data_IF_775719790380
#
_entry.id   IF_775719790380
#
_cell.length_a   1.000
_cell.length_b   1.000
_cell.length_c   1.000
_cell.angle_alpha   90.00
_cell.angle_beta   90.00
_cell.angle_gamma   90.00
#
_symmetry.space_group_name_H-M   'P 1'
#
loop_
_entity.id
_entity.type
_entity.pdbx_description
1 polymer ?
#
# COMPACT_ATOMS: atom_id res chain seq x y z
N UNK A 1 2.57 30.30 -59.19
CA UNK A 1 2.21 28.92 -58.42
C UNK A 1 1.81 28.13 -57.57
N UNK A 2 1.44 27.11 -57.40
CA UNK A 2 0.50 26.00 -56.87
C UNK A 2 0.68 25.39 -55.64
N UNK A 3 -0.39 25.47 -54.91
CA UNK A 3 -0.15 24.90 -53.11
C UNK A 3 -0.48 23.17 -53.34
N UNK A 4 0.30 22.35 -53.69
CA UNK A 4 0.57 21.19 -53.97
C UNK A 4 1.14 20.15 -52.65
N UNK A 5 0.95 20.98 -51.34
CA UNK A 5 1.12 20.31 -50.30
C UNK A 5 1.28 20.77 -49.40
N UNK A 6 0.12 20.38 -47.93
CA UNK A 6 -0.65 20.32 -46.91
C UNK A 6 0.63 20.63 -45.70
N UNK A 7 1.79 19.85 -45.87
CA UNK A 7 2.77 19.45 -44.88
C UNK A 7 3.28 21.14 -44.49
N UNK A 8 3.38 21.38 -43.01
CA UNK A 8 3.51 23.07 -42.77
C UNK A 8 5.02 22.64 -42.05
N UNK A 9 5.17 21.44 -41.32
CA UNK A 9 6.42 21.49 -40.62
C UNK A 9 7.56 20.29 -41.23
N UNK A 10 8.98 20.79 -40.70
CA UNK A 10 10.02 19.84 -40.64
C UNK A 10 10.75 19.85 -39.13
N UNK A 11 11.40 18.91 -38.72
CA UNK A 11 12.24 18.89 -37.71
C UNK A 11 13.81 18.18 -38.05
N UNK A 12 14.68 18.27 -37.07
CA UNK A 12 16.28 17.81 -37.22
C UNK A 12 16.55 17.73 -36.18
N UNK A 13 17.19 17.18 -35.42
CA UNK A 13 18.24 16.90 -34.57
C UNK A 13 19.63 17.51 -34.64
N UNK A 14 20.39 18.17 -33.75
CA UNK A 14 21.69 19.28 -34.41
C UNK A 14 22.79 17.96 -34.16
N UNK A 15 23.58 18.65 -35.19
CA UNK A 15 24.68 17.63 -35.26
C UNK A 15 25.84 17.74 -34.85
N UNK A 16 26.05 19.27 -33.84
CA UNK A 16 27.01 19.53 -33.16
C UNK A 16 28.33 20.17 -34.00
N UNK A 17 27.48 20.87 -35.49
CA UNK A 17 28.82 21.34 -36.56
C UNK A 17 27.59 22.82 -36.82
N UNK A 18 28.68 23.80 -36.83
CA UNK A 18 28.40 24.79 -37.26
C UNK A 18 27.85 24.77 -39.08
N UNK A 19 26.97 25.60 -39.50
CA UNK A 19 26.30 25.28 -40.81
C UNK A 19 25.42 24.37 -41.33
N UNK A 20 25.37 23.60 -39.96
CA UNK A 20 23.87 22.61 -40.67
C UNK A 20 22.94 23.17 -41.29
N UNK A 21 22.92 22.27 -42.29
CA UNK A 21 21.67 22.25 -43.23
C UNK A 21 20.61 21.24 -42.89
N UNK A 22 19.47 21.88 -43.19
CA UNK A 22 17.77 21.35 -42.55
C UNK A 22 17.18 21.82 -43.77
N UNK A 23 16.86 20.43 -44.40
CA UNK A 23 16.01 20.63 -46.06
C UNK A 23 14.85 20.36 -45.42
N UNK A 24 13.29 21.37 -45.71
CA UNK A 24 12.12 21.49 -45.63
C UNK A 24 11.55 20.90 -47.30
N UNK A 25 10.50 20.61 -47.32
CA UNK A 25 9.85 20.04 -48.35
C UNK A 25 8.21 20.36 -48.37
N UNK A 26 8.19 21.75 -48.32
CA UNK A 26 6.57 22.51 -47.58
C UNK A 26 6.76 23.88 -48.71
N UNK A 27 6.03 24.49 -48.97
CA UNK A 27 6.18 25.64 -50.06
C UNK A 27 5.55 27.03 -48.91
N UNK A 28 6.91 28.10 -49.45
CA UNK A 28 7.00 28.89 -48.78
C UNK A 28 6.97 30.57 -49.67
N UNK A 29 6.91 31.93 -49.51
CA UNK A 29 6.97 32.85 -50.63
C UNK A 29 8.26 33.31 -50.03
N UNK A 30 8.01 33.98 -48.87
CA UNK A 30 9.86 34.26 -48.25
C UNK A 30 10.27 33.90 -47.03
N UNK A 31 11.98 34.17 -46.96
CA UNK A 31 12.40 33.43 -45.83
C UNK A 31 11.66 33.99 -44.59
N UNK A 32 11.15 35.11 -44.26
CA UNK A 32 10.47 35.60 -43.40
C UNK A 32 9.04 34.39 -43.36
N UNK A 33 8.91 34.17 -43.84
CA UNK A 33 7.58 33.49 -43.52
C UNK A 33 7.71 31.76 -42.59
N UNK A 34 9.17 31.53 -42.45
CA UNK A 34 9.59 30.73 -41.70
C UNK A 34 10.03 30.88 -40.49
N UNK A 35 8.84 30.15 -39.19
CA UNK A 35 9.24 30.50 -37.87
C UNK A 35 10.15 28.96 -37.37
N UNK A 36 11.57 29.48 -37.02
CA UNK A 36 12.44 28.34 -37.07
C UNK A 36 13.06 28.84 -35.20
N UNK A 37 12.49 27.12 -34.58
CA UNK A 37 12.93 27.53 -32.83
C UNK A 37 13.41 26.20 -33.15
N UNK A 38 14.87 26.50 -32.17
CA UNK A 38 15.56 25.17 -31.45
C UNK A 38 14.57 24.58 -30.21
N UNK A 39 14.50 23.74 -29.45
CA UNK A 39 14.25 22.64 -28.39
C UNK A 39 15.22 22.07 -27.84
N UNK A 40 15.13 22.39 -26.84
CA UNK A 40 16.12 21.39 -25.60
C UNK A 40 15.44 19.91 -25.24
N UNK A 41 16.17 18.92 -26.01
CA UNK A 41 15.48 17.71 -25.63
C UNK A 41 15.22 16.86 -24.55
N UNK A 42 16.45 17.30 -23.51
CA UNK A 42 16.26 17.29 -21.80
C UNK A 42 15.59 18.15 -21.39
N UNK A 43 15.38 19.62 -21.30
CA UNK A 43 14.00 20.57 -20.76
C UNK A 43 12.92 21.22 -21.41
N UNK A 44 12.69 20.50 -22.60
CA UNK A 44 11.24 21.17 -23.37
C UNK A 44 11.62 22.31 -23.36
N UNK A 45 12.71 23.30 -23.71
CA UNK A 45 12.53 24.73 -23.37
C UNK A 45 13.01 24.74 -24.96
N UNK A 46 11.55 25.92 -25.63
CA UNK A 46 12.01 26.69 -27.00
C UNK A 46 12.49 27.80 -26.84
N UNK A 47 13.32 28.04 -28.35
CA UNK A 47 13.91 29.21 -28.29
C UNK A 47 13.75 29.63 -29.59
N UNK A 48 13.83 30.50 -30.03
CA UNK A 48 13.23 31.24 -31.48
C UNK A 48 14.31 31.90 -31.94
N UNK A 49 14.88 31.72 -33.21
CA UNK A 49 15.84 31.77 -33.58
C UNK A 49 15.55 33.13 -34.89
N UNK A 50 16.43 33.72 -35.10
CA UNK A 50 16.41 35.27 -35.78
C UNK A 50 17.17 35.33 -37.21
N UNK A 51 16.22 35.46 -38.07
CA UNK A 51 16.44 35.30 -40.02
C UNK A 51 17.97 36.17 -39.88
N UNK A 52 18.71 35.33 -40.58
CA UNK A 52 20.17 36.37 -40.78
C UNK A 52 20.94 36.67 -40.67
N UNK A 53 20.41 36.56 -39.03
CA UNK A 53 21.39 36.54 -37.55
C UNK A 53 22.32 35.07 -37.39
N UNK A 54 20.65 34.26 -36.46
CA UNK A 54 21.25 33.10 -36.38
C UNK A 54 20.85 31.73 -37.77
N UNK A 55 19.81 32.10 -38.21
CA UNK A 55 20.30 30.93 -39.58
C UNK A 55 19.81 32.11 -41.01
N UNK A 56 20.48 31.28 -42.12
CA UNK A 56 19.90 32.16 -43.35
C UNK A 56 19.06 30.51 -44.43
N UNK A 57 18.21 31.16 -44.97
CA UNK A 57 17.19 30.14 -45.40
C UNK A 57 17.22 30.08 -46.74
N UNK A 58 16.97 29.09 -47.91
CA UNK A 58 16.33 29.37 -49.15
C UNK A 58 14.92 29.05 -49.24
N UNK A 59 14.19 29.84 -50.28
CA UNK A 59 12.92 29.29 -50.21
C UNK A 59 12.25 28.92 -52.12
N UNK A 60 11.81 27.99 -51.98
CA UNK A 60 11.34 27.39 -53.24
C UNK A 60 9.48 26.55 -52.91
N UNK A 61 9.36 26.96 -54.51
CA UNK A 61 7.61 26.12 -54.61
C UNK A 61 7.50 24.95 -54.07
N UNK A 62 8.63 24.22 -53.51
CA UNK A 62 8.65 22.15 -52.95
C UNK A 62 9.39 22.35 -52.13
N UNK A 63 9.78 23.59 -50.98
CA UNK A 63 10.50 23.88 -50.17
C UNK A 63 11.78 24.25 -50.37
N UNK A 64 13.25 24.03 -49.21
CA UNK A 64 14.25 24.56 -48.82
C UNK A 64 14.97 24.04 -48.31
N UNK A 65 16.50 25.02 -47.68
CA UNK A 65 16.84 24.76 -46.82
C UNK A 65 16.86 26.03 -45.78
N UNK A 66 17.36 25.75 -44.91
CA UNK A 66 17.42 26.51 -43.63
C UNK A 66 18.76 26.19 -43.09
N UNK A 67 20.09 26.84 -43.14
CA UNK A 67 21.24 26.94 -42.64
C UNK A 67 21.57 27.53 -41.86
N UNK A 68 22.24 26.92 -40.34
CA UNK A 68 22.28 27.26 -39.19
C UNK A 68 23.60 27.94 -38.69
N UNK A 69 23.75 29.17 -38.03
CA UNK A 69 24.95 29.66 -38.56
C UNK A 69 25.85 29.02 -37.15
N UNK A 70 24.92 29.21 -36.25
CA UNK A 70 25.96 28.54 -34.80
C UNK A 70 25.98 26.78 -35.01
N UNK A 71 26.64 26.32 -34.50
CA UNK A 71 26.48 24.87 -34.30
C UNK A 71 25.18 24.36 -32.94
N UNK A 72 24.57 23.62 -33.51
CA UNK A 72 23.40 23.09 -32.78
C UNK A 72 23.72 22.00 -32.19
N UNK A 73 23.83 21.85 -30.96
CA UNK A 73 24.17 20.35 -30.11
C UNK A 73 22.98 19.47 -30.61
N UNK A 74 23.91 18.02 -30.32
CA UNK A 74 23.12 17.08 -30.83
C UNK A 74 21.99 16.60 -29.39
N UNK A 75 21.99 17.59 -28.23
CA UNK A 75 20.80 17.86 -27.11
C UNK A 75 19.77 18.72 -27.65
N UNK A 76 19.83 19.21 -29.05
CA UNK A 76 18.95 19.93 -29.20
C UNK A 76 18.06 19.88 -30.66
N UNK A 77 17.10 20.01 -30.93
CA UNK A 77 16.25 19.95 -32.30
C UNK A 77 15.90 21.05 -32.73
N UNK A 78 15.83 20.98 -33.66
CA UNK A 78 15.59 22.27 -34.55
C UNK A 78 14.13 22.36 -35.18
N UNK A 79 13.04 22.83 -35.08
CA UNK A 79 11.87 22.41 -35.50
C UNK A 79 11.90 24.07 -36.89
N UNK A 80 11.17 24.17 -37.80
CA UNK A 80 10.88 24.81 -38.94
C UNK A 80 9.63 24.98 -39.43
N UNK A 81 9.12 25.78 -38.94
CA UNK A 81 7.47 25.88 -39.11
C UNK A 81 7.15 27.27 -40.11
N UNK A 82 6.14 27.04 -40.83
CA UNK A 82 5.40 27.94 -41.83
C UNK A 82 4.59 28.84 -40.80
N UNK A 83 5.20 30.00 -41.16
CA UNK A 83 3.94 31.00 -40.32
C UNK A 83 3.44 31.87 -41.31
N UNK A 84 2.68 30.81 -42.14
CA UNK A 84 2.52 32.55 -43.29
C UNK A 84 1.48 33.87 -42.84
N UNK A 85 1.82 35.13 -43.02
CA UNK A 85 1.61 36.01 -42.29
C UNK A 85 -0.05 36.73 -42.92
N UNK A 86 -0.89 36.72 -41.88
CA UNK A 86 -2.65 36.45 -42.04
C UNK A 86 -2.83 38.00 -42.50
N UNK A 87 -2.07 38.54 -43.97
CA UNK A 87 -2.48 40.03 -44.42
C UNK A 87 -2.79 39.65 -45.99
N UNK A 88 -3.18 40.64 -46.39
CA UNK A 88 -3.10 41.09 -47.50
C UNK A 88 -3.09 41.81 -48.48
N UNK A 89 -1.86 42.00 -49.09
CA UNK A 89 -1.42 42.66 -49.93
C UNK A 89 -1.59 43.49 -51.14
N UNK A 90 -2.20 42.50 -51.80
CA UNK A 90 -2.86 42.64 -53.24
C UNK A 90 -4.57 43.67 -53.03
N UNK A 91 -3.74 45.03 -54.07
CA UNK A 91 -4.55 45.66 -53.62
C UNK A 91 -5.65 46.25 -55.36
N UNK A 92 -6.88 45.77 -55.53
CA UNK A 92 -7.22 45.57 -57.15
C UNK A 92 -7.90 46.83 -57.08
N UNK A 93 -7.17 48.22 -58.28
CA UNK A 93 -8.18 49.43 -58.40
C UNK A 93 -8.91 49.05 -59.42
N UNK A 94 -10.25 49.56 -59.47
CA UNK A 94 -11.39 50.01 -60.72
C UNK A 94 -10.71 50.09 -61.80
N UNK A 95 -10.95 49.22 -62.77
CA UNK A 95 -10.42 49.76 -64.52
C UNK A 95 -9.21 50.00 -64.51
N UNK A 96 -8.47 49.35 -63.69
CA UNK A 96 -6.65 49.03 -63.66
C UNK A 96 -6.54 47.62 -64.30
N UNK A 97 -5.09 47.48 -64.81
CA UNK A 97 -5.03 46.33 -65.28
C UNK A 97 -4.79 44.90 -64.54
N UNK A 98 -5.69 43.86 -64.80
CA UNK A 98 -5.44 42.98 -64.47
C UNK A 98 -4.19 41.83 -64.58
N UNK A 99 -3.49 41.65 -63.51
CA UNK A 99 -2.25 40.44 -63.98
C UNK A 99 -3.05 39.21 -63.01
N UNK A 100 -3.11 38.25 -64.07
CA UNK A 100 -3.82 37.05 -62.84
C UNK A 100 -2.23 36.46 -62.31
N UNK A 101 -1.04 36.60 -62.64
CA UNK A 101 -0.09 36.19 -61.53
C UNK A 101 -0.18 36.83 -59.88
N UNK A 102 -0.58 37.93 -59.97
CA UNK A 102 -0.65 38.74 -58.85
C UNK A 102 -1.94 38.24 -58.01
N UNK A 103 -2.81 37.79 -58.55
CA UNK A 103 -4.06 36.90 -58.53
C UNK A 103 -3.99 35.67 -57.72
N UNK A 104 -2.84 35.06 -58.75
CA UNK A 104 -2.94 33.34 -58.25
C UNK A 104 -1.96 33.67 -56.78
N UNK A 105 -0.84 33.99 -56.52
CA UNK A 105 -0.24 34.51 -55.71
C UNK A 105 -0.76 34.82 -54.46
N UNK A 106 -1.86 35.89 -54.49
CA UNK A 106 -2.82 36.06 -53.80
C UNK A 106 -3.75 35.11 -52.78
N UNK A 107 -4.27 34.09 -53.77
CA UNK A 107 -4.94 32.82 -53.94
C UNK A 107 -4.17 31.49 -52.95
N UNK A 108 -2.72 31.96 -53.56
CA UNK A 108 -2.00 30.75 -53.25
C UNK A 108 -1.47 30.94 -51.67
N UNK A 109 -1.44 32.27 -51.20
CA UNK A 109 -1.24 33.08 -50.07
C UNK A 109 -2.23 33.07 -49.03
N UNK A 110 -3.32 32.92 -49.17
CA UNK A 110 -4.35 32.30 -49.17
C UNK A 110 -4.65 30.15 -48.41
N UNK A 111 -4.54 30.39 -49.49
CA UNK A 111 -4.68 28.74 -49.45
C UNK A 111 -3.65 28.48 -48.33
N UNK A 112 -2.29 28.61 -48.64
CA UNK A 112 -1.43 28.68 -47.31
C UNK A 112 -1.29 28.49 -45.76
N UNK A 113 -1.86 29.89 -45.49
CA UNK A 113 -2.42 30.48 -44.45
C UNK A 113 -3.64 29.84 -43.92
N UNK A 114 -4.78 28.89 -44.66
CA UNK A 114 -5.75 28.37 -44.52
C UNK A 114 -4.80 26.60 -43.79
N UNK A 115 -4.30 26.31 -44.88
CA UNK A 115 -3.31 24.93 -44.34
C UNK A 115 -2.54 24.76 -42.77
N UNK A 116 -1.62 26.41 -42.91
CA UNK A 116 -1.50 26.51 -41.48
C UNK A 116 -2.07 26.48 -40.29
N UNK A 117 -3.11 27.18 -40.03
CA UNK A 117 -4.44 27.24 -39.76
C UNK A 117 -5.00 25.71 -39.16
N UNK A 118 -5.22 25.11 -40.29
CA UNK A 118 -5.88 23.79 -40.28
C UNK A 118 -4.93 22.99 -39.37
N UNK A 119 -3.73 23.07 -39.61
CA UNK A 119 -2.63 22.67 -38.95
C UNK A 119 -2.58 22.44 -37.32
N UNK A 120 -2.36 24.16 -36.77
CA UNK A 120 -2.71 24.28 -35.80
C UNK A 120 -4.38 23.79 -35.31
N UNK A 121 -5.56 23.92 -35.46
CA UNK A 121 -6.33 23.85 -34.84
C UNK A 121 -6.72 21.94 -34.83
N UNK A 122 -6.32 21.32 -35.68
CA UNK A 122 -5.82 19.64 -35.52
C UNK A 122 -5.36 19.75 -34.62
N UNK A 123 -4.55 20.27 -33.72
CA UNK A 123 -3.94 20.21 -32.49
C UNK A 123 -4.27 20.43 -31.19
N UNK A 124 -5.45 21.44 -31.49
CA UNK A 124 -6.25 22.19 -30.44
C UNK A 124 -6.90 21.04 -29.29
N UNK A 125 -7.38 21.30 -28.19
CA UNK A 125 -8.45 20.87 -27.56
C UNK A 125 -9.51 21.45 -27.88
N UNK A 126 -10.46 21.21 -28.49
CA UNK A 126 -11.53 22.68 -28.69
C UNK A 126 -12.64 22.72 -27.46
N UNK A 127 -12.70 23.62 -26.98
CA UNK A 127 -13.48 24.39 -25.72
C UNK A 127 -14.89 24.90 -26.62
N UNK A 128 -15.93 24.90 -26.37
CA UNK A 128 -17.46 25.32 -26.86
C UNK A 128 -16.96 26.78 -27.04
N UNK A 129 -17.68 27.43 -28.36
CA UNK A 129 -17.80 28.82 -28.23
C UNK A 129 -18.31 29.54 -28.03
N UNK A 130 -19.07 29.61 -26.72
CA UNK A 130 -19.89 29.89 -25.36
C UNK A 130 -18.36 30.58 -24.16
N UNK A 131 -17.43 29.85 -24.42
CA UNK A 131 -16.13 29.75 -23.23
C UNK A 131 -15.40 30.85 -23.68
N UNK A 132 -15.19 31.79 -22.81
CA UNK A 132 -14.27 33.13 -22.37
C UNK A 132 -12.89 33.00 -22.75
N UNK A 133 -11.95 33.81 -23.41
CA UNK A 133 -10.51 33.31 -23.47
C UNK A 133 -10.04 32.01 -22.73
N UNK A 134 -10.22 31.53 -22.59
CA UNK A 134 -9.39 30.20 -22.02
C UNK A 134 -7.64 29.93 -22.53
N UNK A 135 -6.76 30.28 -21.27
CA UNK A 135 -5.21 29.79 -21.98
C UNK A 135 -5.56 28.43 -22.18
N UNK A 136 -5.15 27.87 -23.45
CA UNK A 136 -5.20 26.38 -24.22
C UNK A 136 -3.66 25.92 -24.36
N UNK A 137 -2.71 26.60 -24.12
CA UNK A 137 -1.25 26.58 -24.46
C UNK A 137 -1.03 25.11 -23.02
N UNK A 138 -0.63 24.27 -23.78
CA UNK A 138 -0.14 22.94 -22.09
C UNK A 138 1.51 23.69 -22.35
N UNK A 139 1.91 23.17 -21.07
CA UNK A 139 3.04 23.22 -20.83
C UNK A 139 4.31 22.20 -21.72
N UNK A 140 5.28 22.56 -22.09
CA UNK A 140 6.75 21.54 -22.88
C UNK A 140 6.23 20.21 -22.37
N UNK A 141 6.80 19.63 -23.59
CA UNK A 141 6.44 18.18 -23.39
C UNK A 141 7.14 17.11 -22.41
N UNK A 142 8.04 18.15 -21.66
CA UNK A 142 8.88 17.55 -20.64
C UNK A 142 8.18 17.52 -19.18
N UNK A 143 7.48 18.50 -19.01
CA UNK A 143 6.80 19.03 -18.07
C UNK A 143 5.59 18.39 -17.73
N UNK A 144 5.05 18.49 -18.64
CA UNK A 144 3.73 17.35 -18.65
C UNK A 144 3.92 16.18 -18.79
N UNK A 145 5.27 15.18 -19.23
CA UNK A 145 5.50 13.73 -19.14
C UNK A 145 5.03 13.08 -18.25
N UNK A 146 4.05 12.58 -18.18
CA UNK A 146 3.41 11.17 -16.89
C UNK A 146 2.42 12.02 -16.03
N UNK A 147 1.94 13.25 -16.67
CA UNK A 147 1.12 14.11 -15.89
C UNK A 147 -0.62 14.11 -16.49
N UNK A 148 -1.76 14.08 -15.54
CA UNK A 148 -2.69 14.55 -16.56
C UNK A 148 -2.77 15.54 -17.11
N UNK A 149 -3.71 15.75 -18.01
CA UNK A 149 -4.05 16.91 -18.39
C UNK A 149 -5.92 16.85 -17.53
N UNK A 150 -5.94 18.04 -16.99
CA UNK A 150 -7.27 18.28 -15.69
C UNK A 150 -7.40 19.61 -16.01
N UNK A 151 -9.11 20.02 -15.66
CA UNK A 151 -9.52 21.25 -15.66
C UNK A 151 -9.32 21.84 -14.64
N UNK A 152 -9.25 23.43 -13.93
CA UNK A 152 -9.33 23.91 -12.86
C UNK A 152 -10.68 24.51 -12.44
N UNK A 153 -10.63 24.80 -11.77
CA UNK A 153 -11.87 25.51 -10.77
C UNK A 153 -12.53 26.33 -11.62
N UNK A 154 -11.82 26.90 -12.64
CA UNK A 154 -12.20 27.77 -13.34
C UNK A 154 -12.82 27.65 -14.81
N UNK A 155 -12.43 26.19 -15.17
CA UNK A 155 -12.20 25.36 -16.62
C UNK A 155 -10.94 25.52 -17.41
N UNK A 156 -10.33 26.22 -17.13
CA UNK A 156 -9.37 26.15 -17.70
C UNK A 156 -8.15 24.82 -17.92
N UNK A 157 -7.50 24.14 -18.92
CA UNK A 157 -6.70 23.48 -19.15
C UNK A 157 -5.10 23.65 -18.15
N UNK A 158 -5.08 22.75 -17.19
CA UNK A 158 -3.80 22.76 -16.15
C UNK A 158 -3.47 21.01 -16.78
N UNK A 159 -2.08 20.90 -16.23
CA UNK A 159 -1.57 19.74 -16.33
C UNK A 159 -0.98 19.39 -14.26
N UNK A 160 -1.63 18.13 -14.08
CA UNK A 160 -1.34 17.85 -12.82
C UNK A 160 -0.86 16.58 -12.63
N UNK A 161 -0.26 16.71 -11.81
CA UNK A 161 0.24 14.87 -11.23
C UNK A 161 -0.57 13.96 -10.61
N UNK A 162 -1.79 14.38 -10.17
CA UNK A 162 -2.80 13.75 -10.18
C UNK A 162 -4.06 14.13 -9.93
N UNK A 163 -5.16 13.40 -10.53
CA UNK A 163 -6.80 13.95 -10.39
C UNK A 163 -7.32 13.23 -9.19
N UNK A 164 -7.73 14.00 -8.31
CA UNK A 164 -8.61 13.72 -7.07
C UNK A 164 -9.68 13.64 -7.95
N UNK A 165 -10.74 12.78 -7.89
CA UNK A 165 -12.25 12.72 -8.30
C UNK A 165 -12.75 13.47 -7.35
N UNK A 166 -13.70 14.33 -7.90
CA UNK A 166 -14.61 15.36 -7.29
C UNK A 166 -15.82 14.95 -6.64
N UNK A 167 -15.97 13.17 -6.45
CA UNK A 167 -17.07 12.60 -5.87
C UNK A 167 -16.56 12.06 -4.75
N UNK A 168 -15.19 11.73 -4.40
CA UNK A 168 -14.39 11.34 -3.48
C UNK A 168 -13.38 12.26 -3.00
N UNK A 169 -13.69 12.74 -1.61
CA UNK A 169 -12.76 13.80 -1.13
C UNK A 169 -11.49 12.49 -0.94
N UNK A 170 -10.54 12.05 -1.29
CA UNK A 170 -9.30 11.15 -1.08
C UNK A 170 -8.89 11.99 -0.42
N UNK A 171 -9.12 11.57 1.63
CA UNK A 171 -8.54 12.24 2.35
C UNK A 171 -6.36 12.29 2.24
N UNK A 172 -5.83 13.37 2.90
CA UNK A 172 -4.54 13.22 2.74
C UNK A 172 -4.04 11.91 3.25
N UNK A 173 -4.53 10.87 3.91
CA UNK A 173 -4.04 9.39 4.56
C UNK A 173 -4.79 8.28 3.58
N UNK A 174 -6.11 8.84 2.62
CA UNK A 174 -6.24 8.22 1.78
C UNK A 174 -5.43 7.88 0.58
N UNK A 175 -4.70 9.02 0.26
CA UNK A 175 -3.22 9.06 -0.55
C UNK A 175 -2.42 8.13 -0.39
N UNK A 176 -2.10 8.02 0.64
CA UNK A 176 -1.05 6.64 1.30
C UNK A 176 -1.44 5.66 1.12
N UNK A 177 -2.81 4.99 0.80
CA UNK A 177 -3.30 4.29 0.63
C UNK A 177 -3.29 3.73 -0.99
N UNK A 178 -3.00 4.75 -1.95
CA UNK A 178 -3.78 4.33 -3.58
C UNK A 178 -2.34 3.78 -4.43
N UNK A 179 -0.91 4.40 -3.58
CA UNK A 179 0.17 4.16 -4.18
C UNK A 179 0.68 2.57 -3.88
N UNK A 180 -0.03 1.79 -2.66
CA UNK A 180 0.39 0.91 -2.26
C UNK A 180 0.45 -0.60 -3.21
N UNK A 181 0.98 -0.83 -3.39
CA UNK A 181 1.15 -2.13 -4.41
C UNK A 181 0.29 -3.69 -4.39
N UNK A 182 0.33 -3.56 -3.41
CA UNK A 182 -0.13 -4.75 -2.39
C UNK A 182 -1.53 -4.58 -1.15
N UNK A 183 -1.74 -5.65 -0.96
CA UNK A 183 -2.57 -5.59 0.47
C UNK A 183 -1.42 -5.53 1.74
N UNK A 184 -0.51 -5.90 1.53
CA UNK A 184 0.25 -5.95 2.73
C UNK A 184 1.01 -4.57 3.03
N UNK A 185 1.67 -3.83 1.62
CA UNK A 185 1.72 -2.64 2.06
C UNK A 185 0.89 -1.69 2.74
N UNK A 186 -0.39 -1.86 1.98
CA UNK A 186 -1.62 -0.95 2.34
C UNK A 186 -2.20 -1.53 4.03
N UNK A 187 -1.91 -2.60 4.73
CA UNK A 187 -2.01 -2.88 5.97
C UNK A 187 -0.79 -2.24 6.64
N UNK A 188 0.12 -2.27 6.71
CA UNK A 188 1.70 -1.25 7.19
C UNK A 188 1.09 0.48 7.21
N UNK A 189 0.74 0.75 5.68
CA UNK A 189 0.20 2.26 5.84
C UNK A 189 -0.84 2.20 6.91
N UNK A 190 -2.11 1.44 7.44
CA UNK A 190 -2.80 1.61 7.82
C UNK A 190 -2.48 1.77 9.47
N UNK A 191 -1.11 1.00 9.68
CA UNK A 191 -0.22 0.76 10.86
C UNK A 191 -0.89 -0.23 11.38
N UNK A 192 -1.56 -1.40 11.08
CA UNK A 192 -2.01 -2.87 11.28
C UNK A 192 -1.23 -3.47 11.23
N UNK A 193 -0.18 -4.15 12.31
CA UNK A 193 0.89 -4.74 12.21
C UNK A 193 0.32 -6.29 12.83
N UNK A 194 0.30 -7.98 11.49
CA UNK A 194 -0.99 -8.83 12.33
C UNK A 194 0.68 -9.18 13.26
N UNK A 195 0.26 -9.59 14.66
CA UNK A 195 1.00 -10.22 15.45
C UNK A 195 1.01 -9.46 16.68
N UNK A 196 0.93 -7.72 16.25
CA UNK A 196 1.38 -6.64 17.14
C UNK A 196 0.26 -6.13 17.62
N UNK A 197 -0.92 -5.27 16.72
CA UNK A 197 -1.89 -4.32 16.98
C UNK A 197 -2.80 -5.45 16.55
N UNK A 198 -3.32 -6.67 15.49
CA UNK A 198 -4.24 -7.08 15.70
C UNK A 198 -3.46 -8.64 15.40
N UNK A 199 -4.27 -9.73 15.80
CA UNK A 199 -3.94 -11.16 15.76
C UNK A 199 -4.40 -11.80 14.21
N UNK A 200 -3.52 -12.23 13.88
CA UNK A 200 -3.57 -13.09 12.47
C UNK A 200 -5.26 -13.68 12.73
N UNK A 201 -6.29 -14.31 11.21
CA UNK A 201 -7.31 -14.82 11.91
C UNK A 201 -5.96 -16.39 12.10
N UNK A 202 -7.21 -17.33 13.02
CA UNK A 202 -7.08 -18.56 13.83
C UNK A 202 -8.04 -19.00 14.55
N UNK A 203 -8.03 -20.17 13.97
CA UNK A 203 -9.36 -20.78 14.36
C UNK A 203 -9.59 -21.63 15.55
N UNK A 204 -8.65 -21.88 15.98
CA UNK A 204 -8.48 -21.90 17.60
C UNK A 204 -8.51 -20.94 18.25
N UNK A 205 -8.20 -19.90 18.13
CA UNK A 205 -8.34 -18.55 18.79
C UNK A 205 -9.56 -17.98 18.56
N UNK A 206 -10.48 -18.05 17.60
CA UNK A 206 -11.42 -18.09 17.09
C UNK A 206 -12.56 -19.07 18.53
N UNK A 207 -12.07 -20.16 18.89
CA UNK A 207 -12.82 -21.31 19.25
C UNK A 207 -13.12 -20.45 20.51
N UNK A 208 -11.58 -19.78 21.39
CA UNK A 208 -11.67 -19.70 22.67
C UNK A 208 -12.19 -18.44 22.74
N UNK A 209 -12.55 -17.36 21.96
CA UNK A 209 -13.23 -16.47 21.65
C UNK A 209 -14.32 -16.46 21.76
N UNK A 210 -15.28 -17.58 21.20
CA UNK A 210 -16.59 -18.00 21.33
C UNK A 210 -16.91 -18.87 22.78
N UNK A 211 -16.00 -19.18 23.52
CA UNK A 211 -16.31 -19.82 24.58
C UNK A 211 -17.41 -19.20 25.53
N UNK A 212 -18.07 -19.72 26.49
CA UNK A 212 -18.93 -18.48 27.28
C UNK A 212 -18.46 -18.60 28.54
N UNK A 213 -17.79 -17.30 29.11
CA UNK A 213 -17.24 -16.73 30.03
C UNK A 213 -17.73 -17.29 31.22
N UNK A 214 -18.31 -17.78 31.97
CA UNK A 214 -18.95 -18.36 33.05
C UNK A 214 -18.14 -18.28 34.20
N UNK A 215 -18.11 -18.05 35.37
CA UNK A 215 -17.18 -18.84 36.95
C UNK A 215 -17.28 -20.12 36.89
N UNK A 216 -16.00 -20.66 37.29
CA UNK A 216 -15.83 -21.81 37.55
C UNK A 216 -15.30 -22.98 36.07
N UNK A 217 -15.41 -22.43 34.73
CA UNK A 217 -15.00 -23.04 33.53
C UNK A 217 -14.02 -23.41 33.29
N UNK A 218 -13.58 -24.63 33.13
CA UNK A 218 -12.27 -24.61 32.72
C UNK A 218 -12.13 -24.99 31.07
N UNK A 219 -11.10 -24.07 29.98
CA UNK A 219 -10.82 -24.30 29.17
C UNK A 219 -9.98 -25.72 28.79
N UNK A 220 -10.36 -26.89 27.38
CA UNK A 220 -9.88 -27.84 27.87
C UNK A 220 -9.97 -28.14 25.96
N UNK A 221 -8.93 -28.81 25.48
CA UNK A 221 -9.02 -28.89 23.78
C UNK A 221 -9.90 -30.34 23.84
N UNK A 222 -10.99 -30.36 22.95
CA UNK A 222 -11.32 -31.82 22.66
C UNK A 222 -11.08 -32.29 21.68
N UNK A 223 -9.94 -32.24 21.17
CA UNK A 223 -9.23 -33.14 19.90
C UNK A 223 -9.45 -32.16 18.72
N UNK A 224 -10.52 -31.36 18.59
CA UNK A 224 -10.50 -30.56 17.23
C UNK A 224 -10.31 -29.07 17.49
N UNK A 225 -11.40 -28.91 18.24
CA UNK A 225 -11.35 -27.67 18.83
C UNK A 225 -11.31 -27.00 20.31
N UNK A 226 -11.15 -25.65 20.81
CA UNK A 226 -11.39 -25.56 22.31
C UNK A 226 -12.84 -25.35 22.89
N UNK A 227 -12.39 -25.98 23.89
CA UNK A 227 -14.40 -26.36 24.43
C UNK A 227 -14.32 -25.96 26.61
N UNK A 228 -15.41 -25.47 26.91
CA UNK A 228 -15.68 -25.37 28.03
C UNK A 228 -15.80 -27.01 29.12
N UNK A 229 -14.82 -27.09 30.00
CA UNK A 229 -16.10 -27.87 30.95
C UNK A 229 -15.84 -27.90 32.22
N UNK A 230 -16.62 -28.01 32.81
CA UNK A 230 -17.00 -27.76 34.37
C UNK A 230 -16.02 -28.17 35.68
N UNK A 231 -15.82 -27.38 36.73
CA UNK A 231 -14.67 -27.81 37.67
C UNK A 231 -14.80 -29.55 37.68
N UNK A 232 -15.69 -29.66 37.93
CA UNK A 232 -15.91 -31.53 37.39
C UNK A 232 -15.64 -32.22 36.57
N UNK A 233 -15.92 -32.21 35.50
CA UNK A 233 -15.57 -32.51 34.54
C UNK A 233 -14.13 -33.00 34.12
N UNK A 234 -13.13 -31.59 34.41
CA UNK A 234 -12.00 -31.09 33.83
C UNK A 234 -11.27 -32.52 35.45
N UNK A 235 -11.84 -31.89 36.61
CA UNK A 235 -11.18 -33.24 37.45
C UNK A 235 -10.94 -35.19 36.83
N UNK A 236 -12.09 -35.10 36.11
CA UNK A 236 -12.24 -36.56 35.90
C UNK A 236 -11.04 -36.80 34.29
N UNK A 237 -11.32 -35.61 33.87
CA UNK A 237 -10.15 -35.24 32.45
C UNK A 237 -8.72 -35.54 32.79
N UNK A 238 -8.62 -35.26 34.02
CA UNK A 238 -7.24 -35.53 34.33
C UNK A 238 -6.75 -36.38 35.42
N UNK A 239 -7.67 -37.47 35.32
CA UNK A 239 -7.73 -38.45 36.45
C UNK A 239 -7.53 -38.07 38.15
N UNK A 240 -7.72 -37.12 37.81
CA UNK A 240 -7.81 -36.16 39.57
C UNK A 240 -9.25 -36.20 39.73
N UNK A 241 -9.99 -37.19 39.53
CA UNK A 241 -11.65 -37.31 39.80
C UNK A 241 -11.40 -37.30 41.41
N UNK A 242 -12.30 -36.84 42.32
CA UNK A 242 -12.10 -36.81 43.94
C UNK A 242 -11.82 -38.32 44.05
N UNK A 243 -10.66 -38.80 44.24
CA UNK A 243 -9.91 -39.96 44.56
C UNK A 243 -10.96 -40.68 45.44
N UNK A 244 -11.54 -41.68 44.77
CA UNK A 244 -12.18 -42.67 45.37
C UNK A 244 -11.54 -43.07 46.85
N UNK A 245 -10.14 -42.53 46.88
CA UNK A 245 -9.49 -43.33 48.02
C UNK A 245 -9.10 -41.54 48.82
N UNK A 246 -10.02 -40.62 48.45
CA UNK A 246 -10.10 -39.25 49.39
C UNK A 246 -11.09 -38.69 49.76
N UNK A 247 -12.19 -39.60 49.46
CA UNK A 247 -13.63 -40.61 49.98
C UNK A 247 -13.60 -41.28 50.80
N UNK A 248 -12.04 -42.10 51.38
CA UNK A 248 -11.42 -42.19 52.35
C UNK A 248 -10.35 -41.89 52.98
N UNK A 249 -9.69 -40.81 52.51
CA UNK A 249 -9.28 -39.92 53.65
C UNK A 249 -9.85 -39.00 54.58
N UNK A 250 -11.08 -38.54 53.91
CA UNK A 250 -11.77 -38.36 55.50
C UNK A 250 -12.77 -39.10 55.82
N UNK A 251 -12.88 -40.97 55.99
CA UNK A 251 -13.90 -41.42 56.43
C UNK A 251 -13.12 -42.98 56.60
N UNK A 252 -11.98 -43.37 55.67
CA UNK A 252 -11.69 -44.68 55.77
C UNK A 252 -9.89 -45.15 55.40
N UNK A 253 -8.98 -44.45 54.89
CA UNK A 253 -7.61 -44.55 54.28
C UNK A 253 -6.53 -43.23 54.42
N UNK A 254 -6.25 -42.88 55.88
CA UNK A 254 -4.92 -42.42 55.52
C UNK A 254 -4.49 -42.84 57.03
N UNK A 255 -4.68 -44.20 57.26
CA UNK A 255 -4.15 -45.33 58.30
C UNK A 255 -4.07 -46.62 57.64
N UNK A 256 -3.18 -47.25 56.76
CA UNK A 256 -3.61 -48.77 56.51
C UNK A 256 -2.96 -48.82 58.01
N UNK A 257 -3.82 -49.10 58.94
CA UNK A 257 -3.50 -50.18 60.28
C UNK A 257 -4.48 -51.45 59.72
N UNK A 258 -4.02 -51.68 58.61
CA UNK A 258 -3.61 -53.35 58.07
C UNK A 258 -2.12 -53.37 58.44
N UNK A 259 -1.31 -52.53 58.67
CA UNK A 259 -0.40 -52.87 59.83
C UNK A 259 -1.52 -53.47 60.80
N UNK A 260 -1.04 -54.23 61.64
CA UNK A 260 -1.81 -54.73 62.69
C UNK A 260 -1.19 -54.30 63.96
N UNK A 261 -1.13 -52.91 63.84
CA UNK A 261 -0.86 -51.65 64.77
C UNK A 261 -2.45 -50.90 65.52
N UNK A 262 -2.75 -51.53 67.03
CA UNK A 262 -3.24 -51.36 68.08
C UNK A 262 -4.75 -51.12 67.84
N UNK A 263 -5.74 -51.49 67.66
CA UNK A 263 -6.74 -51.31 68.09
C UNK A 263 -6.87 -51.17 69.45
N UNK A 264 -7.28 -49.94 70.48
CA UNK A 264 -7.22 -49.84 72.05
C UNK A 264 -9.04 -49.98 71.96
N UNK A 265 -8.93 -51.46 72.87
CA UNK A 265 -10.13 -51.49 73.74
C UNK A 265 -9.81 -50.85 74.54
N UNK A 266 -10.52 -49.29 74.24
CA UNK A 266 -11.05 -48.30 75.77
C UNK A 266 -11.61 -49.30 76.76
N UNK A 267 -12.41 -50.32 76.65
CA UNK A 267 -12.97 -51.13 77.94
C UNK A 267 -12.46 -52.21 78.71
N UNK A 268 -10.81 -52.29 78.16
CA UNK A 268 -9.47 -53.49 78.74
C UNK A 268 -10.21 -54.72 78.92
N UNK A 269 -11.44 -54.89 77.84
CA UNK A 269 -11.55 -56.34 77.24
C UNK A 269 -11.11 -56.74 75.80
N UNK A 270 -10.92 -57.85 75.35
CA UNK A 270 -10.04 -58.42 74.18
C UNK A 270 -11.58 -59.09 73.47
N UNK A 271 -12.31 -58.24 72.75
CA UNK A 271 -13.08 -58.66 72.07
C UNK A 271 -12.28 -59.58 70.84
N UNK A 272 -11.13 -59.72 70.56
CA UNK A 272 -10.35 -60.78 69.87
C UNK A 272 -10.15 -62.00 70.45
N UNK A 273 -9.90 -63.02 70.13
CA UNK A 273 -9.01 -64.16 70.81
C UNK A 273 -7.45 -64.18 70.15
N UNK A 274 -7.38 -63.85 69.17
CA UNK A 274 -6.62 -63.61 68.01
C UNK A 274 -5.17 -62.54 68.25
N UNK A 275 -5.32 -61.49 68.66
CA UNK A 275 -5.06 -60.56 68.78
C UNK A 275 -4.05 -60.00 69.61
N UNK A 276 -2.65 -59.87 69.01
CA UNK A 276 -1.79 -59.46 70.44
C UNK A 276 -1.86 -57.96 71.15
N UNK A 277 -2.54 -58.21 72.54
CA UNK A 277 -3.05 -56.63 73.33
C UNK A 277 -2.03 -55.73 72.74
N UNK A 278 -2.21 -54.71 72.78
CA UNK A 278 -1.14 -53.21 72.83
C UNK A 278 -0.45 -53.12 73.70
N UNK A 279 0.90 -52.53 73.67
CA UNK A 279 2.01 -52.05 74.78
C UNK A 279 1.12 -51.88 75.83
N UNK A 280 -0.25 -50.64 76.22
CA UNK A 280 -0.74 -49.63 77.01
C UNK A 280 -1.53 -51.09 77.88
N UNK A 281 -1.94 -52.02 77.14
CA UNK A 281 -2.72 -52.84 77.89
C UNK A 281 -2.00 -54.20 78.75
N UNK A 282 -0.55 -54.32 78.16
CA UNK A 282 0.24 -54.81 78.88
C UNK A 282 0.67 -54.55 80.17
N UNK A 283 0.98 -53.19 80.02
CA UNK A 283 0.94 -52.41 80.98
C UNK A 283 0.48 -51.96 82.21
N UNK A 284 -0.77 -51.72 81.99
CA UNK A 284 -1.64 -51.93 83.10
C UNK A 284 -2.50 -52.74 83.80
N UNK A 285 -1.94 -54.17 82.62
CA UNK A 285 -2.54 -55.83 83.26
C UNK A 285 -1.13 -56.04 84.78
N UNK A 286 -0.28 -55.79 83.78
CA UNK A 286 1.26 -55.92 84.86
C UNK A 286 1.39 -54.81 85.72
N UNK A 287 0.76 -53.40 85.63
CA UNK A 287 0.40 -53.02 87.38
C UNK A 287 -0.37 -53.25 87.97
N UNK A 288 -1.36 -53.62 87.62
CA UNK A 288 -2.71 -54.63 88.27
C UNK A 288 -2.37 -55.40 89.39
N UNK A 289 -1.47 -56.21 88.86
CA UNK A 289 -0.74 -57.14 89.75
C UNK A 289 0.63 -57.15 90.23
N UNK A 290 1.55 -56.11 90.07
CA UNK A 290 2.57 -55.79 90.90
C UNK A 290 2.26 -54.90 91.87
N UNK A 291 2.44 -54.93 93.01
CA UNK A 291 2.89 -53.63 93.89
C UNK A 291 3.54 -53.17 94.19
N UNK A 292 4.50 -52.07 94.47
CA UNK A 292 5.57 -50.94 94.34
C UNK A 292 5.87 -50.50 96.06
N UNK A 293 6.53 -51.79 96.43
CA UNK A 293 6.82 -50.20 98.14
C UNK A 293 7.82 -50.44 98.37
N UNK A 294 8.92 -48.74 97.76
CA UNK A 294 10.28 -48.95 97.94
C UNK A 294 10.96 -49.59 97.26
N UNK A 295 11.86 -50.62 97.21
CA UNK A 295 12.68 -51.02 96.78
C UNK A 295 11.90 -52.55 96.25
N UNK A 296 10.97 -52.81 97.08
CA UNK A 296 10.25 -54.16 96.65
C UNK A 296 9.18 -54.50 95.85
N UNK A 297 9.38 -55.54 95.00
CA UNK A 297 8.43 -55.59 94.29
C UNK A 297 7.28 -56.99 94.73
N UNK A 298 6.13 -57.13 94.79
CA UNK A 298 5.48 -58.03 95.24
C UNK A 298 4.21 -58.34 93.88
N UNK A 299 4.56 -59.48 93.39
CA UNK A 299 3.55 -59.73 92.28
C UNK A 299 2.70 -61.29 92.96
N UNK A 300 0.96 -60.92 92.56
CA UNK A 300 0.26 -61.54 93.25
C UNK A 300 0.61 -62.27 94.74
N UNK A 301 0.96 -61.03 95.58
CA UNK A 301 0.93 -60.92 97.05
C UNK A 301 2.28 -61.62 97.40
N UNK A 302 3.44 -62.24 96.61
CA UNK A 302 4.61 -62.68 96.79
C UNK A 302 5.77 -62.08 96.26
N UNK A 303 6.47 -62.01 97.06
CA UNK A 303 7.94 -60.76 97.25
C UNK A 303 8.55 -61.33 95.63
N UNK A 304 9.15 -60.52 94.64
CA UNK A 304 9.64 -60.93 94.06
C UNK A 304 11.08 -60.49 94.23
N UNK A 305 11.87 -60.79 94.47
CA UNK A 305 13.48 -61.28 95.29
C UNK A 305 14.10 -61.47 93.48
N UNK A 306 14.63 -60.35 93.00
CA UNK A 306 15.73 -60.70 91.87
C UNK A 306 16.68 -62.17 92.26
#
# INVERSE_FOLDING_TARGET
>A
MTVSNSTERTSATGTNTAGQEISYSFPANAASDLLVKTKITATGVPTTLVLTTDYTATVSDTGGTVTLVAALPTTEECHIIRDTPNTQALDLVAGGSFDAENIEEALDKLTRAVADNAGQISRCIRMPDTDAALDMVLDNSVDRASNFVAMDSSGNVTVVSSVAPATATISSFGETLIDDADAAAARTTLGSVIGTDVQAWDAQLNDIAALAVTDNNIIVGDGTNWVVESGSTARTSLGAAADADVAKKDGSVAYTATGVGFRDEDDMLSDDATAPPSQQSVAAFLFSILSYAGDVVTYNGNVVTY
#
